data_IF_960281966489
#
_entry.id   IF_960281966489
#
_cell.length_a   1.000
_cell.length_b   1.000
_cell.length_c   1.000
_cell.angle_alpha   90.00
_cell.angle_beta   90.00
_cell.angle_gamma   90.00
#
_symmetry.space_group_name_H-M   'P 1'
#
loop_
_entity.id
_entity.type
_entity.pdbx_description
1 polymer ?
#
# COMPACT_ATOMS: atom_id res chain seq x y z
N UNK A 1 55.13 -1.61 3.22
CA UNK A 1 55.57 -1.75 1.09
C UNK A 1 54.40 -2.05 0.68
N UNK A 2 54.61 -1.83 -0.81
CA UNK A 2 53.44 -1.51 -1.73
C UNK A 2 52.46 -2.26 -2.15
N UNK A 3 51.08 -2.20 -2.04
CA UNK A 3 50.57 -2.58 -3.18
C UNK A 3 49.41 -1.82 -3.93
N UNK A 4 50.06 -1.66 -5.29
CA UNK A 4 49.50 -1.18 -6.00
C UNK A 4 48.16 -2.02 -6.88
N UNK A 5 46.97 -1.72 -6.87
CA UNK A 5 45.92 -2.27 -7.97
C UNK A 5 45.58 -1.16 -8.56
N UNK A 6 45.84 -1.24 -9.73
CA UNK A 6 44.95 -0.74 -11.25
C UNK A 6 44.38 -1.55 -11.66
N UNK A 7 43.10 -1.15 -11.92
CA UNK A 7 42.05 -2.06 -13.05
C UNK A 7 41.46 -0.37 -13.92
N UNK A 8 41.39 -0.48 -14.64
CA UNK A 8 40.37 1.13 -15.38
C UNK A 8 39.74 -0.12 -16.28
N UNK A 9 38.86 0.55 -16.60
CA UNK A 9 37.83 -0.21 -17.44
C UNK A 9 37.14 1.39 -17.56
N UNK A 10 36.98 1.75 -19.29
CA UNK A 10 37.10 2.79 -19.72
C UNK A 10 35.95 2.27 -21.08
N UNK A 11 34.04 2.41 -20.41
CA UNK A 11 33.08 2.15 -21.24
C UNK A 11 31.79 3.07 -20.52
N UNK A 12 31.78 3.59 -21.98
CA UNK A 12 31.58 4.25 -23.27
C UNK A 12 30.07 4.82 -23.21
N UNK A 13 30.10 6.22 -23.83
CA UNK A 13 29.51 7.40 -24.13
C UNK A 13 28.25 6.72 -24.48
N UNK A 14 27.04 6.69 -24.10
CA UNK A 14 25.28 6.25 -24.77
C UNK A 14 24.18 8.13 -24.52
N UNK A 15 24.93 8.79 -24.89
CA UNK A 15 23.59 9.47 -24.40
C UNK A 15 22.45 9.42 -25.61
N UNK A 16 20.89 9.03 -25.08
CA UNK A 16 20.15 8.67 -25.53
C UNK A 16 18.49 9.67 -24.97
N UNK A 17 18.68 11.22 -25.35
CA UNK A 17 18.45 11.91 -25.39
C UNK A 17 17.24 11.79 -26.14
N UNK A 18 15.90 10.80 -25.90
CA UNK A 18 14.63 10.93 -26.80
C UNK A 18 13.97 11.71 -26.28
N UNK A 19 13.87 13.08 -26.73
CA UNK A 19 12.80 14.42 -26.56
C UNK A 19 11.73 13.74 -26.91
N UNK A 20 10.49 14.04 -25.84
CA UNK A 20 9.50 14.49 -26.86
C UNK A 20 9.40 15.98 -26.56
N UNK A 21 9.64 16.92 -27.36
CA UNK A 21 9.56 18.47 -27.76
C UNK A 21 8.59 18.31 -28.86
N UNK A 22 7.51 18.25 -29.22
CA UNK A 22 7.12 19.81 -29.78
C UNK A 22 5.29 20.19 -29.85
N UNK A 23 5.17 21.07 -28.87
CA UNK A 23 3.70 22.26 -29.83
C UNK A 23 2.80 21.63 -29.98
N UNK A 24 1.80 21.56 -29.86
CA UNK A 24 0.78 21.75 -29.99
C UNK A 24 -0.23 21.29 -31.22
N UNK A 25 -1.62 20.53 -31.02
CA UNK A 25 -2.50 20.28 -31.58
C UNK A 25 -2.87 19.22 -32.51
N UNK A 26 -3.81 18.45 -32.72
CA UNK A 26 -4.16 17.44 -33.35
C UNK A 26 -3.16 16.66 -34.33
N UNK A 27 -3.35 15.46 -33.76
CA UNK A 27 -3.29 13.97 -34.94
C UNK A 27 -2.98 12.95 -33.83
N UNK A 28 -4.19 11.72 -33.70
CA UNK A 28 -4.38 10.31 -33.17
C UNK A 28 -3.45 9.49 -33.79
N UNK A 29 -2.24 9.34 -33.66
CA UNK A 29 -1.49 8.46 -34.02
C UNK A 29 -1.54 6.78 -33.03
N UNK A 30 -2.35 6.15 -34.22
CA UNK A 30 -2.44 4.84 -33.72
C UNK A 30 -0.74 4.10 -33.23
N UNK A 31 -1.07 3.09 -32.20
CA UNK A 31 0.07 2.12 -31.94
C UNK A 31 -0.53 0.80 -31.95
N UNK A 32 0.17 0.33 -33.18
CA UNK A 32 0.37 -1.37 -33.47
C UNK A 32 -0.83 -2.49 -33.28
N UNK A 33 -1.10 -2.76 -33.87
CA UNK A 33 -1.69 -3.95 -34.65
C UNK A 33 -1.83 -5.60 -33.46
N UNK A 34 -2.91 -5.55 -33.60
CA UNK A 34 -2.75 -7.38 -33.35
C UNK A 34 -3.40 -7.69 -34.84
N UNK A 35 -2.71 -8.54 -35.76
CA UNK A 35 -3.13 -8.75 -36.82
C UNK A 35 -3.89 -10.44 -36.84
N UNK A 36 -4.88 -10.88 -37.72
CA UNK A 36 -5.44 -12.00 -37.97
C UNK A 36 -6.87 -11.55 -38.52
N UNK A 37 -7.16 -11.25 -40.08
CA UNK A 37 -7.51 -12.44 -40.51
C UNK A 37 -8.72 -13.05 -40.30
N UNK A 38 -9.81 -12.82 -41.22
CA UNK A 38 -9.86 -12.92 -42.74
C UNK A 38 -11.36 -12.53 -43.20
N UNK A 39 -11.52 -11.61 -44.27
CA UNK A 39 -12.10 -11.76 -45.52
C UNK A 39 -13.77 -11.96 -45.40
N UNK A 40 -14.55 -10.98 -46.00
CA UNK A 40 -15.60 -10.99 -46.98
C UNK A 40 -16.66 -10.65 -46.72
N UNK A 41 -17.87 -10.03 -47.18
CA UNK A 41 -18.97 -9.76 -47.72
C UNK A 41 -19.89 -9.14 -46.57
N UNK A 42 -20.89 -8.30 -47.67
CA UNK A 42 -21.65 -7.06 -46.93
C UNK A 42 -23.05 -7.36 -47.05
N UNK A 43 -23.70 -6.35 -46.54
CA UNK A 43 -25.36 -6.72 -46.38
C UNK A 43 -26.28 -5.99 -45.48
N UNK A 44 -26.57 -4.66 -45.96
CA UNK A 44 -27.70 -3.86 -45.19
C UNK A 44 -28.07 -3.77 -43.71
N UNK A 45 -28.29 -2.86 -43.80
CA UNK A 45 -29.51 -2.21 -43.04
C UNK A 45 -29.98 -3.23 -41.02
N UNK A 46 -30.68 -1.51 -40.12
CA UNK A 46 -30.84 -1.91 -39.05
C UNK A 46 -29.85 -1.34 -38.33
N UNK A 47 -30.98 0.26 -37.93
CA UNK A 47 -32.18 0.01 -36.98
C UNK A 47 -31.15 0.57 -35.26
N UNK A 48 -31.47 2.12 -35.01
CA UNK A 48 -30.24 3.09 -33.83
C UNK A 48 -30.67 2.07 -32.49
N UNK A 49 -29.80 2.40 -31.54
CA UNK A 49 -29.51 3.54 -30.33
C UNK A 49 -28.41 3.61 -30.22
N UNK A 50 -28.15 4.76 -29.27
CA UNK A 50 -27.55 5.14 -28.92
C UNK A 50 -26.69 4.61 -27.81
N UNK A 51 -25.29 4.40 -27.32
CA UNK A 51 -24.85 3.79 -26.52
C UNK A 51 -23.54 3.65 -26.63
N UNK A 52 -22.71 4.89 -26.36
CA UNK A 52 -21.58 5.09 -26.07
C UNK A 52 -20.94 4.08 -25.15
N UNK A 53 -20.42 3.07 -24.98
CA UNK A 53 -19.47 2.41 -24.33
C UNK A 53 -18.28 3.06 -24.24
N UNK A 54 -18.16 4.17 -23.45
CA UNK A 54 -16.74 4.37 -22.84
C UNK A 54 -16.37 3.61 -21.59
N UNK A 55 -15.07 2.72 -22.84
CA UNK A 55 -14.22 2.00 -21.93
C UNK A 55 -13.51 3.07 -20.92
N UNK A 56 -14.61 3.83 -19.27
CA UNK A 56 -13.33 4.37 -18.89
C UNK A 56 -12.66 3.75 -18.07
N UNK A 57 -11.36 3.79 -18.49
CA UNK A 57 -10.41 3.63 -17.90
C UNK A 57 -10.13 5.05 -16.48
N UNK A 58 -11.10 4.29 -15.62
CA UNK A 58 -11.34 5.24 -14.34
C UNK A 58 -10.15 5.19 -13.88
N UNK A 59 -9.33 6.25 -13.71
CA UNK A 59 -8.14 7.08 -12.53
C UNK A 59 -8.77 6.69 -11.37
N UNK A 60 -8.28 5.39 -10.81
CA UNK A 60 -8.97 5.26 -9.65
C UNK A 60 -8.10 6.21 -8.78
N UNK A 61 -8.88 7.15 -8.29
CA UNK A 61 -8.70 7.72 -7.48
C UNK A 61 -8.30 7.63 -6.10
N UNK A 62 -6.66 7.79 -5.95
CA UNK A 62 -6.74 6.89 -4.82
C UNK A 62 -7.05 7.97 -3.53
N UNK A 63 -7.07 7.12 -2.69
CA UNK A 63 -7.40 7.12 -1.28
C UNK A 63 -6.31 7.67 -0.37
N UNK A 64 -6.49 8.75 0.51
CA UNK A 64 -5.41 8.94 1.40
C UNK A 64 -6.24 8.99 2.88
N UNK A 65 -5.61 8.08 3.34
CA UNK A 65 -5.88 7.52 4.69
C UNK A 65 -5.33 8.00 6.27
N UNK A 66 -5.48 8.78 6.92
CA UNK A 66 -4.20 9.37 7.90
C UNK A 66 -3.89 7.92 8.69
N UNK A 67 -2.57 7.37 9.60
CA UNK A 67 -2.28 6.39 10.33
C UNK A 67 -1.30 8.15 11.54
N UNK A 68 -1.89 7.28 12.90
CA UNK A 68 -1.23 8.02 13.86
C UNK A 68 -0.21 7.11 14.07
N UNK A 69 1.12 7.37 14.27
CA UNK A 69 2.39 6.31 14.21
C UNK A 69 2.36 6.16 15.96
N UNK A 70 1.35 6.82 17.02
CA UNK A 70 1.24 5.81 18.16
C UNK A 70 -0.12 5.39 18.42
N UNK A 71 -1.00 4.82 17.53
CA UNK A 71 -1.91 4.36 17.10
C UNK A 71 -1.50 2.49 16.91
N UNK A 72 -2.27 1.25 17.56
CA UNK A 72 -1.77 -0.01 17.01
C UNK A 72 -3.32 -0.62 17.40
N UNK A 73 -3.28 -1.50 16.29
CA UNK A 73 -4.26 -2.93 16.65
C UNK A 73 -3.20 -4.19 17.50
N UNK A 74 -1.86 -4.22 17.90
CA UNK A 74 -1.08 -5.01 18.15
C UNK A 74 -1.30 -5.09 19.85
N UNK A 75 -1.04 -5.95 20.12
CA UNK A 75 -0.74 -6.31 21.69
C UNK A 75 0.37 -4.97 22.05
N UNK A 76 -0.11 -4.70 23.20
CA UNK A 76 1.27 -3.14 23.76
C UNK A 76 1.47 -3.61 25.05
N UNK A 77 2.30 -3.73 25.78
CA UNK A 77 3.00 -3.85 26.84
C UNK A 77 3.93 -2.94 28.02
N UNK A 78 3.24 -2.26 29.06
CA UNK A 78 3.51 -0.75 29.82
C UNK A 78 3.93 0.21 28.73
N UNK A 79 3.23 0.32 27.44
CA UNK A 79 3.45 1.26 26.63
C UNK A 79 1.98 1.80 26.39
N UNK A 80 1.96 3.65 26.85
CA UNK A 80 0.84 4.46 26.37
C UNK A 80 0.33 4.57 24.74
N UNK A 81 0.44 3.56 24.13
CA UNK A 81 -0.07 3.41 22.92
C UNK A 81 -1.57 3.90 22.93
N UNK A 82 -1.91 4.37 21.21
CA UNK A 82 -3.29 4.29 21.45
C UNK A 82 -4.11 3.10 20.64
N UNK A 83 -5.13 3.60 20.50
CA UNK A 83 -6.00 2.56 20.05
C UNK A 83 -6.11 2.80 18.43
N UNK A 84 -5.48 1.77 17.50
CA UNK A 84 -5.98 1.67 16.37
C UNK A 84 -7.44 1.87 16.08
N UNK A 85 -8.07 3.00 14.75
CA UNK A 85 -9.36 3.00 14.71
C UNK A 85 -9.70 2.41 13.68
N UNK A 86 -10.41 1.18 13.80
CA UNK A 86 -11.36 0.41 12.43
C UNK A 86 -12.02 1.40 11.44
N UNK A 87 -11.00 1.07 10.61
CA UNK A 87 -11.82 2.09 9.21
C UNK A 87 -12.35 1.10 8.34
N UNK A 88 -14.01 1.65 8.12
CA UNK A 88 -14.57 0.70 6.71
C UNK A 88 -14.37 0.95 5.20
N UNK A 89 -14.18 -0.24 5.28
CA UNK A 89 -13.81 -0.43 3.39
C UNK A 89 -14.69 0.42 2.77
N UNK A 90 -16.31 0.49 3.25
CA UNK A 90 -17.14 1.46 2.33
C UNK A 90 -16.75 2.84 2.04
N UNK A 91 -15.83 3.35 3.26
CA UNK A 91 -15.86 4.96 3.19
C UNK A 91 -14.51 4.89 2.04
N UNK A 92 -14.09 4.17 1.06
CA UNK A 92 -13.02 4.22 0.50
C UNK A 92 -13.31 3.54 -0.31
N UNK A 93 -14.75 3.31 -0.82
CA UNK A 93 -15.42 2.21 -1.65
C UNK A 93 -14.58 1.09 -2.18
N UNK A 94 -14.13 0.13 -1.18
CA UNK A 94 -13.67 -1.10 -1.23
C UNK A 94 -14.28 -2.32 -0.82
N UNK A 95 -14.62 -3.60 -1.78
CA UNK A 95 -15.24 -4.49 -1.65
C UNK A 95 -14.80 -5.84 -1.65
N UNK A 96 -15.21 -7.04 -0.74
CA UNK A 96 -14.33 -7.96 -0.62
C UNK A 96 -14.59 -8.92 -1.96
N UNK A 97 -13.48 -9.54 -2.24
CA UNK A 97 -12.75 -10.23 -3.37
C UNK A 97 -12.21 -9.06 -4.50
N UNK A 98 -12.13 -7.35 -4.02
CA UNK A 98 -11.40 -6.63 -4.70
C UNK A 98 -9.75 -6.69 -4.36
N UNK A 99 -9.11 -6.16 -5.79
CA UNK A 99 -7.79 -5.92 -5.29
C UNK A 99 -7.26 -4.55 -4.97
N UNK A 100 -6.77 -4.64 -3.30
CA UNK A 100 -6.38 -3.22 -3.30
C UNK A 100 -4.93 -2.92 -2.91
N UNK A 101 -4.35 -2.02 -3.49
CA UNK A 101 -3.02 -1.81 -3.43
C UNK A 101 -2.38 -0.53 -2.50
N UNK A 102 -1.65 -1.05 -0.96
CA UNK A 102 -1.06 0.04 -0.31
C UNK A 102 0.24 1.08 -0.93
N UNK A 103 0.36 1.67 -0.63
CA UNK A 103 1.93 2.51 -0.36
C UNK A 103 1.84 3.77 0.59
N UNK A 104 2.48 3.27 1.30
CA UNK A 104 2.36 4.38 3.04
C UNK A 104 3.53 5.82 2.22
N UNK A 105 2.88 6.84 2.99
CA UNK A 105 3.02 8.33 2.65
C UNK A 105 3.58 8.82 3.76
N UNK A 106 4.57 9.55 3.85
CA UNK A 106 5.08 9.80 4.56
C UNK A 106 5.64 9.47 5.90
N UNK A 107 6.37 9.96 6.73
CA UNK A 107 7.31 9.41 7.53
C UNK A 107 7.02 9.78 9.09
N UNK A 108 7.60 9.09 10.31
CA UNK A 108 7.50 9.46 11.62
C UNK A 108 9.05 8.83 12.49
N UNK A 109 9.33 9.30 13.40
CA UNK A 109 10.17 9.16 13.95
C UNK A 109 9.93 7.80 15.14
N UNK A 110 10.67 7.08 15.13
CA UNK A 110 10.17 5.77 16.10
C UNK A 110 11.35 5.39 17.14
N UNK A 111 11.46 6.89 17.68
CA UNK A 111 12.17 7.21 18.87
C UNK A 111 13.71 7.20 18.71
N UNK A 112 14.28 8.42 19.73
CA UNK A 112 15.69 8.33 19.48
C UNK A 112 16.37 9.46 17.87
N UNK A 113 15.14 10.26 17.88
CA UNK A 113 15.29 10.86 16.35
C UNK A 113 15.59 9.87 14.85
N UNK A 114 15.20 8.47 15.25
CA UNK A 114 15.52 7.81 13.94
C UNK A 114 14.36 8.01 13.19
N UNK A 115 14.41 7.77 11.61
CA UNK A 115 13.13 7.89 10.84
C UNK A 115 12.86 6.51 10.51
N UNK A 116 11.87 6.16 10.74
CA UNK A 116 11.00 4.62 10.70
C UNK A 116 11.41 4.23 9.35
N UNK A 117 11.61 4.96 8.14
CA UNK A 117 12.05 4.92 6.66
C UNK A 117 13.40 4.40 6.68
N UNK A 118 14.48 4.45 7.46
CA UNK A 118 15.69 4.15 7.52
C UNK A 118 16.37 3.12 7.89
N UNK A 119 14.97 2.66 8.37
CA UNK A 119 15.32 0.84 9.40
C UNK A 119 15.15 -0.50 8.88
N UNK A 120 14.53 0.19 7.12
CA UNK A 120 14.50 -1.14 6.18
C UNK A 120 13.47 -2.25 6.68
N UNK A 121 12.56 -1.95 7.66
CA UNK A 121 11.43 -1.99 7.58
C UNK A 121 9.99 -2.06 7.27
N UNK A 122 9.51 -2.94 7.25
CA UNK A 122 7.87 -2.12 6.95
C UNK A 122 7.58 -0.80 7.48
N UNK A 123 6.83 -0.14 6.80
CA UNK A 123 5.94 0.95 7.61
C UNK A 123 5.11 1.30 8.54
N UNK A 124 4.05 0.12 7.36
CA UNK A 124 2.66 0.53 8.24
C UNK A 124 2.15 -1.18 7.92
N UNK A 125 1.96 -1.62 8.84
CA UNK A 125 1.07 -3.14 8.68
C UNK A 125 -0.29 -2.96 9.03
N UNK A 126 -1.52 -4.21 8.13
CA UNK A 126 -2.46 -3.94 8.50
C UNK A 126 -3.11 -5.51 8.84
N UNK A 127 -4.53 -5.37 9.03
CA UNK A 127 -5.35 -6.78 9.61
C UNK A 127 -6.89 -6.28 8.69
N UNK A 128 -7.35 -7.10 8.23
CA UNK A 128 -8.94 -7.30 7.72
C UNK A 128 -9.49 -7.62 8.56
N UNK A 129 -10.71 -7.21 9.05
CA UNK A 129 -11.94 -7.54 9.71
C UNK A 129 -13.53 -7.78 9.86
N UNK A 130 -13.93 -8.51 10.25
CA UNK A 130 -15.75 -8.66 9.58
C UNK A 130 -16.30 -8.00 10.84
N UNK A 131 -15.37 -7.00 11.96
CA UNK A 131 -15.44 -6.31 13.26
C UNK A 131 -14.88 -5.23 13.54
N UNK A 132 -15.92 -4.31 14.07
CA UNK A 132 -14.93 -2.88 14.28
C UNK A 132 -14.56 -3.03 15.54
N UNK A 133 -14.53 -3.75 16.24
CA UNK A 133 -14.15 -3.69 18.36
C UNK A 133 -13.06 -4.08 17.99
N UNK A 134 -11.72 -3.21 18.88
CA UNK A 134 -10.56 -3.73 19.23
C UNK A 134 -10.73 -4.23 20.29
N UNK A 135 -10.08 -5.54 21.22
CA UNK A 135 -9.84 -5.66 22.20
C UNK A 135 -8.39 -4.89 23.04
N UNK A 136 -8.58 -4.97 24.35
CA UNK A 136 -7.74 -4.28 25.26
C UNK A 136 -6.06 -4.84 24.83
N UNK A 137 -5.10 -3.93 25.19
CA UNK A 137 -3.70 -3.77 24.53
C UNK A 137 -3.49 -5.03 25.77
N UNK A 138 -3.58 -5.59 26.08
CA UNK A 138 -2.63 -6.74 26.69
C UNK A 138 -2.92 -8.21 26.24
N UNK A 139 -4.62 -7.92 25.64
CA UNK A 139 -4.40 -9.35 24.84
C UNK A 139 -3.42 -9.20 23.07
N UNK A 140 -3.42 -10.51 22.80
CA UNK A 140 -2.60 -10.87 21.36
C UNK A 140 -3.34 -10.75 20.29
N UNK A 141 -4.67 -11.24 20.24
CA UNK A 141 -5.40 -11.20 19.44
C UNK A 141 -6.38 -10.41 19.27
N UNK A 142 -6.16 -8.95 19.55
CA UNK A 142 -6.97 -7.97 19.55
C UNK A 142 -7.73 -7.53 18.85
N UNK A 143 -8.17 -8.27 17.29
CA UNK A 143 -8.56 -7.76 16.57
C UNK A 143 -9.73 -9.37 16.92
N UNK A 144 -10.91 -8.98 16.77
CA UNK A 144 -12.04 -10.06 16.85
C UNK A 144 -12.58 -10.39 15.34
N UNK A 145 -12.35 -11.45 14.80
CA UNK A 145 -13.09 -11.40 13.25
C UNK A 145 -11.59 -11.27 12.21
N UNK A 146 -10.54 -11.32 12.76
CA UNK A 146 -9.16 -10.94 11.72
C UNK A 146 -9.46 -11.90 10.51
N UNK A 147 -9.25 -11.43 9.38
CA UNK A 147 -9.39 -12.22 8.28
C UNK A 147 -8.27 -11.96 7.48
N UNK A 148 -7.58 -13.09 7.04
CA UNK A 148 -6.13 -13.78 6.54
C UNK A 148 -6.16 -13.63 5.74
N UNK A 149 -4.93 -12.95 5.14
CA UNK A 149 -4.14 -12.03 3.90
C UNK A 149 -2.66 -12.71 3.59
N UNK A 150 -2.57 -13.73 2.75
CA UNK A 150 -1.36 -13.66 1.82
C UNK A 150 -0.32 -12.03 1.42
N UNK A 151 0.67 -11.97 1.76
CA UNK A 151 1.74 -12.48 2.50
C UNK A 151 1.63 -12.02 4.01
N UNK A 152 2.09 -12.79 4.89
CA UNK A 152 1.88 -12.85 6.85
C UNK A 152 3.32 -11.77 6.70
N UNK A 153 3.17 -10.76 7.99
CA UNK A 153 4.22 -9.98 8.46
C UNK A 153 4.56 -10.12 10.00
N UNK A 154 6.14 -10.38 10.12
CA UNK A 154 6.12 -10.55 11.24
C UNK A 154 6.65 -9.32 12.06
N UNK A 155 5.38 -8.98 13.31
CA UNK A 155 5.43 -8.19 13.90
C UNK A 155 6.47 -7.82 14.88
N UNK A 156 7.16 -6.58 15.38
CA UNK A 156 8.57 -6.41 16.27
C UNK A 156 7.31 -6.94 17.57
N UNK A 157 8.32 -7.95 18.29
CA UNK A 157 7.70 -7.80 19.70
C UNK A 157 7.56 -6.44 20.84
N UNK A 158 7.00 -6.70 21.80
CA UNK A 158 6.77 -5.19 22.72
C UNK A 158 7.97 -4.95 23.06
N UNK A 159 8.37 -3.55 22.99
CA UNK A 159 9.62 -2.98 23.12
C UNK A 159 10.03 -2.78 24.71
N UNK A 160 8.80 -2.98 25.76
CA UNK A 160 9.10 -3.78 27.15
C UNK A 160 8.74 -5.11 27.15
N UNK A 161 10.14 -5.82 27.99
CA UNK A 161 9.32 -7.23 28.21
C UNK A 161 9.53 -7.88 26.95
N UNK A 162 9.74 -8.20 25.91
CA UNK A 162 9.39 -8.26 24.50
C UNK A 162 8.67 -9.62 24.50
N UNK A 163 7.31 -9.17 24.82
CA UNK A 163 6.27 -10.36 24.58
C UNK A 163 6.31 -10.27 23.06
N UNK A 164 5.70 -11.59 22.49
CA UNK A 164 5.11 -11.49 21.07
C UNK A 164 3.45 -10.96 20.76
N UNK A 165 3.48 -10.29 19.61
CA UNK A 165 2.52 -9.25 19.07
C UNK A 165 2.21 -9.59 17.97
N UNK A 166 2.88 -10.38 17.22
CA UNK A 166 2.05 -11.17 15.94
C UNK A 166 0.84 -12.21 16.01
N UNK A 167 0.07 -11.54 15.08
CA UNK A 167 -1.06 -11.81 14.69
C UNK A 167 -0.93 -12.31 13.16
N UNK A 168 -0.82 -14.05 12.63
CA UNK A 168 -1.21 -14.60 11.95
C UNK A 168 -1.96 -14.00 10.45
N UNK A 169 -2.66 -12.84 10.97
CA UNK A 169 -3.65 -12.27 9.87
C UNK A 169 -3.37 -11.33 9.10
N UNK A 170 -2.17 -11.05 9.44
CA UNK A 170 -1.64 -9.37 9.41
C UNK A 170 -0.64 -9.13 8.30
N UNK A 171 -0.86 -8.20 7.81
CA UNK A 171 0.30 -8.21 6.40
C UNK A 171 1.33 -6.71 5.85
N UNK A 172 2.22 -6.75 5.46
CA UNK A 172 3.01 -5.81 5.19
C UNK A 172 1.68 -4.86 3.99
N UNK A 173 1.66 -3.42 4.76
CA UNK A 173 0.79 -2.78 3.70
C UNK A 173 1.14 -1.87 2.92
N UNK A 174 2.79 -1.42 3.43
CA UNK A 174 3.79 -0.26 3.25
C UNK A 174 3.79 -0.44 1.54
N UNK A 175 3.83 -1.03 1.04
CA UNK A 175 3.70 -1.05 -0.62
C UNK A 175 3.08 -2.58 -1.53
N UNK A 176 1.83 -2.90 -0.99
CA UNK A 176 1.54 -4.37 -1.08
C UNK A 176 0.27 -4.34 -1.83
N UNK A 177 -0.51 -5.30 -2.42
CA UNK A 177 -1.16 -5.27 -3.24
C UNK A 177 -2.07 -6.70 -2.80
N UNK A 178 -3.13 -6.23 -2.21
CA UNK A 178 -3.53 -7.64 -1.84
C UNK A 178 -5.36 -8.05 -2.28
N UNK A 179 -5.97 -9.00 -1.96
CA UNK A 179 -7.10 -9.18 -2.19
C UNK A 179 -7.70 -9.19 -1.12
N UNK A 180 -9.17 -8.25 -0.96
CA UNK A 180 -9.93 -7.96 0.28
C UNK A 180 -10.42 -9.58 0.67
N UNK A 181 -10.24 -10.05 2.12
CA UNK A 181 -10.74 -11.38 2.16
C UNK A 181 -12.30 -10.79 2.53
N UNK A 182 -13.18 -12.31 1.88
CA UNK A 182 -14.73 -12.52 1.83
C UNK A 182 -15.14 -12.12 3.42
N UNK A 183 -16.01 -11.81 3.73
CA UNK A 183 -16.48 -11.19 4.88
C UNK A 183 -15.93 -9.70 5.45
N UNK A 184 -14.76 -9.39 5.12
CA UNK A 184 -14.13 -8.23 5.52
C UNK A 184 -15.31 -6.86 5.21
N UNK A 185 -15.22 -6.01 6.69
CA UNK A 185 -15.96 -4.81 6.31
C UNK A 185 -14.98 -3.58 6.80
N UNK A 186 -14.22 -4.21 8.25
CA UNK A 186 -13.56 -3.48 8.02
C UNK A 186 -11.65 -3.58 7.88
N UNK A 187 -11.09 -2.65 7.84
CA UNK A 187 -9.13 -2.99 8.26
C UNK A 187 -9.14 -1.61 9.44
N UNK A 188 -7.57 -2.81 9.85
CA UNK A 188 -7.17 -1.63 11.12
C UNK A 188 -5.56 -1.59 10.65
N UNK A 189 -5.41 -0.18 11.26
CA UNK A 189 -3.58 0.22 10.10
C UNK A 189 -2.74 0.47 11.94
N UNK A 190 -1.44 -0.14 11.49
CA UNK A 190 -0.37 0.72 12.75
C UNK A 190 0.69 0.61 11.86
N UNK A 191 1.45 1.90 12.55
CA UNK A 191 3.16 1.69 12.36
C UNK A 191 3.34 0.50 12.81
N UNK A 192 4.43 0.37 12.45
CA UNK A 192 5.42 -1.31 12.27
C UNK A 192 6.10 -0.86 13.45
N UNK A 193 6.00 -1.32 14.30
CA UNK A 193 7.20 -0.36 15.75
C UNK A 193 6.48 -1.67 17.34
N UNK A 194 7.22 -2.02 18.28
CA UNK A 194 7.34 -2.30 19.12
C UNK A 194 7.09 -1.58 20.43
N UNK A 195 7.50 -0.67 20.10
CA UNK A 195 6.93 0.87 21.48
C UNK A 195 6.60 2.12 20.65
N UNK A 196 5.13 2.61 20.64
CA UNK A 196 4.32 2.94 20.03
C UNK A 196 4.24 4.66 20.86
N UNK A 197 5.24 4.49 22.06
CA UNK A 197 4.59 5.79 22.83
C UNK A 197 6.03 7.09 22.52
N UNK A 198 6.78 6.82 21.82
CA UNK A 198 7.82 7.25 21.57
C UNK A 198 7.82 7.72 19.70
N UNK A 199 6.83 7.33 19.23
CA UNK A 199 6.81 7.43 18.24
C UNK A 199 5.74 9.09 18.24
N UNK A 200 6.57 10.42 17.36
CA UNK A 200 6.71 11.39 16.87
C UNK A 200 6.46 11.84 15.49
N UNK A 201 5.68 12.62 15.08
CA UNK A 201 5.75 13.07 13.59
C UNK A 201 6.24 13.36 13.28
N UNK A 202 7.02 13.70 11.70
CA UNK A 202 7.81 14.83 11.57
C UNK A 202 7.63 16.07 10.72
N UNK A 203 8.68 16.68 10.34
CA UNK A 203 8.20 17.98 9.29
C UNK A 203 7.40 17.67 7.71
N UNK A 204 7.33 16.37 7.15
CA UNK A 204 7.11 16.03 6.19
C UNK A 204 5.32 15.61 5.96
N UNK A 205 5.66 15.01 4.93
CA UNK A 205 4.03 14.76 4.90
C UNK A 205 3.31 13.96 6.07
N UNK A 206 2.15 13.95 6.36
CA UNK A 206 1.55 13.47 7.31
C UNK A 206 1.34 12.41 6.97
N UNK A 207 1.83 11.20 8.32
CA UNK A 207 2.19 9.39 8.18
C UNK A 207 0.90 8.80 7.64
N UNK A 208 0.34 8.20 6.76
CA UNK A 208 -0.80 7.34 6.30
C UNK A 208 -0.43 6.34 5.20
N UNK A 209 -1.35 5.83 4.58
CA UNK A 209 -1.56 5.12 3.58
C UNK A 209 -2.29 5.73 1.84
N UNK A 210 -1.71 5.58 1.50
CA UNK A 210 -2.83 5.90 0.39
C UNK A 210 -2.85 4.49 -0.43
N UNK A 211 -4.32 4.24 -0.68
CA UNK A 211 -4.69 3.30 -1.20
C UNK A 211 -5.52 3.47 -2.96
N UNK A 212 -5.21 2.28 -3.55
CA UNK A 212 -6.13 1.91 -5.11
C UNK A 212 -6.56 1.14 -5.44
#
# INVERSE_FOLDING_TARGET
>A
MRLHFVIGLTIGLGLALTGCDTTGLDDPGTCYSCSGGDHTGGGASGGGTTGGGTTGGGTSNATFIPVNPRQTYLRTFKDNALDAPAVRLSDFNAEPGEQVCGFAVGDFNSGGGVLASSTGSPLITAVFSSDDRLLGSDQLDRVPGALDVDPDVVTPVTGVDQYTTDIAEDFDATNTCVTIPAGATHVFFSAFDGFYADNAPTSGPTFGIQIK
#
